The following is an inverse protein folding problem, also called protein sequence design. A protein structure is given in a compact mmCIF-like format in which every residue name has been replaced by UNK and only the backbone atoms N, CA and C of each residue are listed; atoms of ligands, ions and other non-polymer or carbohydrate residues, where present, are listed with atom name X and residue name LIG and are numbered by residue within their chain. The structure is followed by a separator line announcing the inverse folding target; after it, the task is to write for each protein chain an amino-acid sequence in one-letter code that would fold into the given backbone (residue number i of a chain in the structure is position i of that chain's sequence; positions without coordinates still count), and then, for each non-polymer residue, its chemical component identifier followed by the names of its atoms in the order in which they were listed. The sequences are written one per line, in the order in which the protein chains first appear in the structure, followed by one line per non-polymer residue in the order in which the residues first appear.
data_IF_626559835878
#
_entry.id   IF_626559835878
#
_cell.length_a   1.000
_cell.length_b   1.000
_cell.length_c   1.000
_cell.angle_alpha   90.00
_cell.angle_beta   90.00
_cell.angle_gamma   90.00
#
_symmetry.space_group_name_H-M   'P 1'
#
loop_
_entity.id
_entity.type
_entity.pdbx_description
1 polymer ?
#
# COMPACT_ATOMS: atom_id res chain seq x y z
N UNK A 1 -32.90 14.23 -27.04
CA UNK A 1 -32.17 14.70 -25.81
C UNK A 1 -32.13 13.25 -24.80
N UNK A 2 -30.89 12.78 -24.59
CA UNK A 2 -30.86 11.39 -23.89
C UNK A 2 -31.61 11.65 -22.49
N UNK A 3 -32.59 11.34 -22.44
CA UNK A 3 -33.31 11.18 -20.60
C UNK A 3 -32.22 10.61 -19.92
N UNK A 4 -31.36 9.65 -20.21
CA UNK A 4 -30.81 9.31 -18.90
C UNK A 4 -29.62 10.11 -18.26
N UNK A 5 -29.63 11.02 -18.45
CA UNK A 5 -28.83 11.96 -18.04
C UNK A 5 -29.70 12.93 -16.62
N UNK A 6 -30.93 12.97 -16.87
CA UNK A 6 -31.64 13.35 -15.58
C UNK A 6 -32.50 12.28 -14.86
N UNK A 7 -32.06 11.29 -15.05
CA UNK A 7 -31.96 10.19 -14.09
C UNK A 7 -30.69 9.76 -13.32
N UNK A 8 -30.58 9.40 -11.95
CA UNK A 8 -29.91 8.67 -11.48
C UNK A 8 -28.21 9.91 -11.01
N UNK A 9 -29.24 11.18 -10.92
CA UNK A 9 -28.71 12.20 -10.02
C UNK A 9 -28.32 11.75 -8.50
N UNK A 10 -27.42 11.96 -7.99
CA UNK A 10 -26.84 11.39 -6.77
C UNK A 10 -28.47 12.02 -5.64
N UNK A 11 -29.20 12.78 -5.46
CA UNK A 11 -30.22 13.53 -5.38
C UNK A 11 -31.47 12.18 -5.69
N UNK A 12 -31.35 11.27 -6.67
CA UNK A 12 -32.47 10.41 -6.89
C UNK A 12 -31.76 9.18 -6.80
N UNK A 13 -30.78 9.08 -6.11
CA UNK A 13 -29.91 7.52 -5.52
C UNK A 13 -30.12 8.22 -3.67
N UNK A 14 -30.70 8.62 -3.45
CA UNK A 14 -30.76 8.73 -2.08
C UNK A 14 -29.59 9.68 -0.78
N UNK A 15 -28.17 9.75 -2.37
CA UNK A 15 -26.70 10.47 -1.87
C UNK A 15 -26.71 11.57 -2.64
N UNK A 16 -26.39 12.55 -2.63
CA UNK A 16 -26.17 13.77 -3.40
C UNK A 16 -24.70 13.61 -3.80
N UNK A 17 -23.66 13.03 -2.53
CA UNK A 17 -22.46 13.09 -2.93
C UNK A 17 -21.80 11.66 -3.27
N UNK A 18 -22.58 11.36 -3.72
CA UNK A 18 -22.33 9.54 -4.07
C UNK A 18 -20.99 10.19 -5.48
N UNK A 19 -20.19 9.58 -5.70
CA UNK A 19 -19.00 9.90 -6.30
C UNK A 19 -19.75 8.95 -7.50
N UNK A 20 -18.78 9.41 -8.36
CA UNK A 20 -19.13 8.85 -10.27
C UNK A 20 -19.34 7.38 -10.30
N UNK A 21 -18.23 6.34 -9.74
CA UNK A 21 -18.23 5.35 -9.86
C UNK A 21 -19.04 4.35 -8.93
N UNK A 22 -19.44 5.01 -7.74
CA UNK A 22 -20.86 4.39 -6.62
C UNK A 22 -22.05 4.64 -7.25
N UNK A 23 -22.17 6.03 -7.97
CA UNK A 23 -23.60 7.01 -8.77
C UNK A 23 -23.87 6.13 -9.84
N UNK A 24 -22.49 5.15 -10.66
CA UNK A 24 -23.00 4.77 -11.56
C UNK A 24 -23.65 3.15 -11.63
N UNK A 25 -22.87 2.92 -10.54
CA UNK A 25 -23.05 1.57 -10.14
C UNK A 25 -24.53 1.13 -9.51
N UNK A 26 -25.15 2.30 -8.21
CA UNK A 26 -26.43 2.58 -8.06
C UNK A 26 -27.43 2.49 -8.96
N UNK A 27 -26.59 3.50 -10.23
CA UNK A 27 -27.92 3.90 -11.26
C UNK A 27 -28.06 2.67 -11.92
N UNK A 28 -27.24 1.73 -12.18
CA UNK A 28 -26.93 0.06 -13.12
C UNK A 28 -28.02 -0.56 -12.37
N UNK A 29 -27.63 -0.88 -11.08
CA UNK A 29 -28.43 -1.71 -10.24
C UNK A 29 -29.91 -0.71 -10.25
N UNK A 30 -30.28 0.30 -10.09
CA UNK A 30 -31.69 0.95 -10.02
C UNK A 30 -32.48 0.37 -11.58
N UNK A 31 -31.49 0.66 -12.32
CA UNK A 31 -32.18 0.53 -13.72
C UNK A 31 -32.35 -1.04 -14.52
N UNK A 32 -31.40 -1.86 -14.11
CA UNK A 32 -31.22 -3.30 -14.92
C UNK A 32 -30.78 -3.94 -13.72
N UNK A 33 -31.72 -4.29 -12.24
CA UNK A 33 -31.32 -5.06 -11.36
C UNK A 33 -31.26 -6.60 -11.84
N UNK A 34 -31.45 -6.95 -12.86
CA UNK A 34 -31.33 -8.30 -13.58
C UNK A 34 -29.63 -8.70 -14.02
N UNK A 35 -29.00 -7.11 -13.79
CA UNK A 35 -27.33 -7.38 -14.48
C UNK A 35 -26.62 -7.60 -13.48
N UNK A 36 -25.94 -8.84 -14.11
CA UNK A 36 -24.75 -8.94 -13.62
C UNK A 36 -23.54 -8.62 -13.99
N UNK A 37 -23.12 -8.48 -12.87
CA UNK A 37 -21.22 -7.56 -13.08
C UNK A 37 -20.13 -8.10 -13.12
N UNK A 38 -18.83 -8.39 -13.86
CA UNK A 38 -18.08 -8.96 -13.63
C UNK A 38 -16.94 -8.17 -12.40
N UNK A 39 -16.70 -8.36 -11.03
CA UNK A 39 -16.08 -7.73 -10.58
C UNK A 39 -14.39 -8.12 -10.45
N UNK A 40 -13.73 -6.87 -11.31
CA UNK A 40 -12.20 -7.24 -11.82
C UNK A 40 -11.51 -6.58 -9.99
N UNK A 41 -11.32 -7.84 -9.45
CA UNK A 41 -10.92 -7.18 -7.89
C UNK A 41 -9.43 -6.74 -8.08
N UNK A 42 -8.67 -6.65 -9.10
CA UNK A 42 -7.24 -6.79 -9.48
C UNK A 42 -7.39 -5.02 -9.39
N UNK A 43 -8.01 -3.86 -10.58
CA UNK A 43 -8.91 -3.20 -10.92
C UNK A 43 -9.16 -1.99 -9.85
N UNK A 44 -9.28 -2.55 -8.57
CA UNK A 44 -10.02 -1.70 -7.21
C UNK A 44 -9.39 -0.40 -7.28
N UNK A 45 -9.88 0.75 -7.38
CA UNK A 45 -9.89 1.80 -7.18
C UNK A 45 -9.57 1.91 -5.52
N UNK A 46 -8.35 1.76 -5.01
CA UNK A 46 -8.09 1.89 -3.21
C UNK A 46 -8.55 2.87 -2.68
N UNK A 47 -9.32 2.98 -2.83
CA UNK A 47 -10.00 4.18 -1.83
C UNK A 47 -9.96 4.43 -0.36
N UNK A 48 -8.76 3.87 0.12
CA UNK A 48 -8.77 4.01 1.37
C UNK A 48 -8.20 5.42 2.18
N UNK A 49 -8.92 5.45 3.35
CA UNK A 49 -8.50 6.59 4.45
C UNK A 49 -7.78 6.44 5.24
N UNK A 50 -6.70 7.35 5.91
CA UNK A 50 -6.20 7.30 6.94
C UNK A 50 -4.68 6.65 6.31
N UNK A 51 -4.07 5.81 7.08
CA UNK A 51 -2.53 5.43 7.31
C UNK A 51 -2.43 4.21 6.25
N UNK A 52 -1.89 4.23 4.93
CA UNK A 52 -1.91 3.18 3.99
C UNK A 52 -0.88 1.98 4.10
N UNK A 53 -0.23 2.25 4.91
CA UNK A 53 1.27 1.11 5.09
C UNK A 53 0.91 0.04 4.75
N UNK A 54 -0.38 -0.21 5.55
CA UNK A 54 -0.68 -2.10 5.11
C UNK A 54 -0.84 -2.29 3.71
N UNK A 55 -1.88 -1.62 2.92
CA UNK A 55 -1.99 -1.46 1.50
C UNK A 55 -0.55 -1.48 0.74
N UNK A 56 0.65 -0.68 0.59
CA UNK A 56 1.29 -0.25 0.30
C UNK A 56 3.01 -1.53 0.45
N UNK A 57 2.77 -2.31 1.94
CA UNK A 57 3.65 -3.09 2.56
C UNK A 57 3.33 -4.55 2.31
N UNK A 58 1.94 -4.79 1.85
CA UNK A 58 1.24 -5.65 1.61
C UNK A 58 2.26 -7.15 0.65
N UNK A 59 2.84 -6.59 -0.27
CA UNK A 59 3.57 -7.19 -1.49
C UNK A 59 2.32 -7.56 -1.97
N UNK A 60 1.23 -7.26 -2.38
CA UNK A 60 0.28 -7.63 -3.29
C UNK A 60 0.54 -6.87 -4.59
N UNK A 61 0.09 -7.10 -5.75
CA UNK A 61 -0.04 -6.15 -6.70
C UNK A 61 -0.85 -5.19 -6.49
N UNK A 62 -0.60 -3.62 -7.17
CA UNK A 62 -1.61 -2.84 -6.61
C UNK A 62 -1.36 -2.16 -8.30
N UNK A 63 -2.36 -1.91 -9.05
CA UNK A 63 -2.80 -1.74 -10.36
C UNK A 63 -2.75 -0.14 -10.82
N UNK A 64 -3.72 0.43 -9.51
CA UNK A 64 -4.48 1.47 -9.63
C UNK A 64 -4.45 2.52 -8.53
N UNK A 65 -4.34 3.61 -7.93
CA UNK A 65 -4.57 4.17 -6.93
C UNK A 65 -5.26 5.97 -7.58
N UNK A 66 -5.91 6.30 -6.81
CA UNK A 66 -6.89 6.77 -7.01
C UNK A 66 -6.59 8.62 -6.10
N UNK A 67 -6.44 8.59 -5.01
CA UNK A 67 -6.01 9.62 -4.24
C UNK A 67 -4.95 9.63 -3.43
N UNK A 68 -3.57 9.41 -4.21
CA UNK A 68 -2.33 9.77 -3.58
C UNK A 68 -1.94 11.12 -3.74
N UNK A 69 -2.27 11.81 -4.27
CA UNK A 69 -2.14 13.49 -4.24
C UNK A 69 -1.57 13.90 -3.04
N UNK A 70 -1.20 15.07 -2.93
CA UNK A 70 -1.15 15.96 -1.82
C UNK A 70 -2.44 16.56 -1.24
N UNK A 71 -3.32 16.67 -2.17
CA UNK A 71 -5.14 17.02 -1.66
C UNK A 71 -6.00 15.87 -1.26
N UNK A 72 -5.07 14.92 -1.47
CA UNK A 72 -5.99 13.26 -1.25
C UNK A 72 -6.54 12.26 -0.31
N UNK A 73 -6.36 11.37 -0.23
CA UNK A 73 -7.12 11.24 1.02
C UNK A 73 -5.55 10.22 1.72
N UNK A 74 -4.55 10.05 0.84
CA UNK A 74 -3.35 9.89 1.38
C UNK A 74 -2.56 10.78 0.53
N UNK A 75 -0.97 11.24 1.23
CA UNK A 75 0.01 11.66 1.12
C UNK A 75 1.52 10.70 -0.05
N UNK A 76 1.37 10.48 -1.09
CA UNK A 76 2.95 9.38 -1.29
C UNK A 76 3.05 10.52 -2.55
N UNK A 77 4.67 10.41 -2.33
CA UNK A 77 5.31 11.08 -3.81
C UNK A 77 5.58 9.80 -4.63
N UNK A 78 4.86 9.70 -5.60
CA UNK A 78 4.74 8.26 -6.53
C UNK A 78 6.39 8.44 -7.49
N UNK A 79 6.41 9.58 -7.77
CA UNK A 79 7.39 9.77 -8.42
C UNK A 79 8.69 9.00 -8.30
N UNK A 80 9.33 9.09 -6.92
CA UNK A 80 10.59 8.70 -6.19
C UNK A 80 9.98 7.06 -6.21
N UNK A 81 9.16 6.93 -5.80
CA UNK A 81 8.53 5.05 -5.48
C UNK A 81 9.19 4.12 -6.92
N UNK A 82 8.72 5.02 -8.55
CA UNK A 82 9.00 4.24 -9.40
C UNK A 82 10.23 4.58 -10.13
N UNK A 83 11.01 5.48 -9.48
CA UNK A 83 12.18 5.86 -10.15
C UNK A 83 13.41 4.72 -10.30
N UNK A 84 13.04 3.58 -9.82
CA UNK A 84 14.13 2.32 -10.23
C UNK A 84 13.34 1.14 -11.16
N UNK A 85 12.26 1.73 -11.55
CA UNK A 85 11.60 0.75 -12.84
C UNK A 85 12.89 0.40 -13.98
N UNK A 86 13.18 2.11 -14.27
CA UNK A 86 14.07 1.82 -15.68
C UNK A 86 15.42 0.92 -15.77
N UNK A 87 15.82 0.73 -14.46
CA UNK A 87 16.63 -0.43 -14.10
C UNK A 87 16.47 -1.92 -13.79
N UNK A 88 15.27 -2.03 -12.72
CA UNK A 88 15.32 -2.97 -11.84
C UNK A 88 13.75 -3.53 -12.64
N UNK A 89 13.40 -2.86 -13.46
CA UNK A 89 11.91 -3.31 -14.38
C UNK A 89 10.64 -2.69 -13.42
N UNK A 90 9.61 -2.71 -14.19
CA UNK A 90 8.71 -2.68 -13.58
C UNK A 90 7.70 -2.89 -12.42
N UNK A 91 7.83 -4.62 -12.48
CA UNK A 91 7.85 -5.36 -11.25
C UNK A 91 8.74 -5.42 -10.26
N UNK A 92 9.77 -4.27 -10.13
CA UNK A 92 10.86 -4.34 -8.89
C UNK A 92 9.88 -3.38 -8.43
N UNK A 93 8.80 -2.48 -8.34
CA UNK A 93 8.00 -1.12 -7.50
C UNK A 93 6.82 -1.92 -6.78
N UNK A 94 7.30 -1.54 -5.48
CA UNK A 94 6.65 -2.18 -4.21
C UNK A 94 7.14 -3.52 -4.16
N UNK A 95 7.74 -4.07 -4.93
CA UNK A 95 8.39 -5.70 -4.55
C UNK A 95 8.73 -5.62 -3.15
N UNK A 96 8.63 -6.10 -2.10
CA UNK A 96 8.71 -7.07 -1.18
C UNK A 96 10.09 -7.97 -0.89
N UNK A 97 11.15 -7.49 -0.28
CA UNK A 97 12.71 -8.02 -0.11
C UNK A 97 12.96 -7.82 1.48
N UNK A 98 12.88 -9.36 2.34
CA UNK A 98 13.49 -9.31 3.29
C UNK A 98 15.03 -9.72 3.50
N UNK A 99 14.94 -9.11 4.17
CA UNK A 99 16.86 -9.60 4.48
C UNK A 99 17.34 -8.96 5.59
N UNK A 100 18.93 -9.19 5.81
CA UNK A 100 19.35 -9.25 7.54
C UNK A 100 19.13 -9.88 8.30
N UNK A 101 18.48 -11.20 8.43
CA UNK A 101 18.41 -11.96 9.43
C UNK A 101 19.25 -12.80 10.51
N UNK A 102 18.81 -12.62 11.14
CA UNK A 102 19.89 -13.04 12.29
C UNK A 102 20.05 -14.14 13.18
N UNK A 103 18.81 -15.06 12.05
CA UNK A 103 19.51 -16.52 12.07
C UNK A 103 18.51 -17.10 13.01
N UNK A 104 17.77 -16.64 13.90
CA UNK A 104 17.18 -17.05 15.46
C UNK A 104 16.27 -18.00 14.97
N UNK A 105 15.61 -19.02 16.19
CA UNK A 105 14.90 -20.11 15.87
C UNK A 105 13.50 -19.00 17.16
N UNK A 106 12.22 -19.51 17.46
CA UNK A 106 11.03 -19.03 18.17
C UNK A 106 11.79 -18.92 19.58
N UNK A 107 12.86 -20.03 19.71
CA UNK A 107 13.28 -19.67 21.62
C UNK A 107 14.30 -18.30 21.59
N UNK A 108 14.40 -17.71 20.34
CA UNK A 108 15.58 -16.66 20.45
C UNK A 108 14.68 -15.31 19.85
N UNK A 109 15.34 -13.98 20.41
CA UNK A 109 14.88 -13.17 19.93
C UNK A 109 15.47 -12.52 18.40
N UNK A 110 14.58 -12.61 17.21
CA UNK A 110 14.85 -12.56 15.60
C UNK A 110 14.75 -10.91 15.70
N UNK A 111 15.72 -10.42 14.77
CA UNK A 111 15.87 -9.28 14.38
C UNK A 111 15.44 -9.40 12.30
N UNK A 112 15.24 -8.69 11.72
CA UNK A 112 15.35 -8.40 10.12
C UNK A 112 14.45 -7.19 9.74
N UNK A 113 14.98 -7.46 8.11
CA UNK A 113 14.64 -6.14 7.60
C UNK A 113 13.63 -6.50 6.38
N UNK A 114 12.44 -5.66 5.72
CA UNK A 114 11.74 -5.74 4.54
C UNK A 114 11.67 -4.53 4.16
N UNK A 115 12.41 -4.34 3.08
CA UNK A 115 11.82 -3.56 1.94
C UNK A 115 11.09 -3.79 1.00
N UNK A 116 10.19 -2.68 0.95
CA UNK A 116 9.21 -2.29 0.14
C UNK A 116 10.00 -1.19 -0.52
N UNK A 117 10.06 -2.02 -1.94
CA UNK A 117 11.04 -0.41 -2.78
C UNK A 117 9.97 0.18 -3.08
N UNK A 118 10.37 1.70 -2.96
CA UNK A 118 10.04 2.91 -3.24
C UNK A 118 9.15 3.00 -2.07
N UNK A 119 8.66 3.00 -0.96
CA UNK A 119 8.04 3.14 -0.05
C UNK A 119 8.83 2.98 1.35
N UNK A 120 9.46 1.88 1.57
CA UNK A 120 9.40 2.14 3.37
C UNK A 120 10.71 0.79 3.30
N UNK A 121 11.71 0.48 4.65
CA UNK A 121 12.01 -0.26 5.25
C UNK A 121 11.71 -0.27 6.36
N UNK A 122 11.75 -1.57 6.83
CA UNK A 122 11.09 -1.81 8.18
C UNK A 122 12.03 -2.88 8.81
N UNK A 123 12.06 -2.35 10.19
CA UNK A 123 13.11 -3.02 10.61
C UNK A 123 11.95 -3.74 11.90
N UNK A 124 11.89 -5.46 11.99
CA UNK A 124 11.40 -5.90 12.85
C UNK A 124 12.54 -6.47 14.12
N UNK A 125 11.74 -6.03 15.17
CA UNK A 125 12.46 -7.26 16.20
C UNK A 125 11.31 -7.62 17.06
N UNK A 126 11.62 -9.19 16.77
CA UNK A 126 10.48 -10.21 17.61
C UNK A 126 11.03 -10.69 18.52
N UNK A 127 10.45 -10.27 19.54
CA UNK A 127 10.75 -11.25 20.91
C UNK A 127 10.86 -12.90 20.91
N UNK A 128 11.58 -12.98 21.79
CA UNK A 128 11.37 -14.88 22.27
C UNK A 128 10.56 -15.44 22.67
N UNK A 129 9.71 -16.75 21.96
CA UNK A 129 8.47 -17.35 21.88
C UNK A 129 7.35 -16.28 21.18
N UNK A 130 7.60 -15.24 20.56
CA UNK A 130 6.97 -14.93 19.65
C UNK A 130 6.43 -15.39 18.00
N UNK A 131 5.54 -15.63 17.21
CA UNK A 131 5.24 -15.79 16.29
C UNK A 131 6.19 -14.74 15.19
N UNK A 132 6.92 -15.32 14.03
CA UNK A 132 7.13 -14.18 13.47
C UNK A 132 5.96 -13.60 12.73
N UNK A 133 6.03 -12.55 12.25
CA UNK A 133 5.10 -11.44 11.20
C UNK A 133 4.43 -12.40 9.47
N UNK A 134 3.55 -12.92 9.94
CA UNK A 134 2.95 -13.02 8.93
C UNK A 134 2.82 -12.21 7.11
N UNK A 135 3.96 -12.43 6.67
CA UNK A 135 3.65 -11.30 5.50
C UNK A 135 2.85 -11.87 4.07
N UNK A 136 2.38 -13.03 4.32
CA UNK A 136 1.33 -13.26 3.60
C UNK A 136 -0.67 -12.63 3.92
N UNK A 137 -0.59 -12.14 5.24
CA UNK A 137 -1.91 -11.48 5.41
C UNK A 137 -1.44 -9.50 5.68
N UNK A 138 -2.00 -9.19 5.33
CA UNK A 138 -1.84 -7.41 5.05
C UNK A 138 -1.86 -7.33 6.28
N UNK A 139 -1.26 -5.84 6.93
CA UNK A 139 -1.51 -5.25 8.09
C UNK A 139 -2.63 -4.17 7.78
N UNK A 140 -3.78 -4.54 8.41
CA UNK A 140 -4.88 -3.13 8.91
C UNK A 140 -4.80 -2.36 9.27
N UNK A 141 -4.20 -0.96 8.42
CA UNK A 141 -3.23 0.57 8.84
C UNK A 141 -4.62 1.31 8.76
N UNK A 142 -5.56 0.91 7.90
CA UNK A 142 -6.60 2.24 7.44
C UNK A 142 -7.68 2.16 8.61
N UNK A 143 -8.42 3.35 8.08
CA UNK A 143 -9.63 3.73 8.46
C UNK A 143 -11.06 2.67 8.35
N UNK A 144 -11.15 2.30 7.33
CA UNK A 144 -12.19 2.19 6.36
C UNK A 144 -12.27 0.30 6.89
N UNK A 145 -13.53 0.13 6.77
CA UNK A 145 -14.31 -1.17 7.24
C UNK A 145 -13.40 -2.24 6.08
N UNK A 146 -12.77 -3.17 6.94
CA UNK A 146 -11.77 -4.21 6.60
C UNK A 146 -12.78 -5.12 5.95
N UNK A 147 -14.00 -5.55 6.04
CA UNK A 147 -15.10 -6.36 4.65
C UNK A 147 -14.78 -5.66 3.44
N UNK A 148 -15.06 -4.49 3.17
CA UNK A 148 -15.24 -3.78 1.95
C UNK A 148 -13.85 -4.02 1.17
N UNK A 149 -12.41 -4.60 2.02
CA UNK A 149 -11.46 -4.68 1.13
C UNK A 149 -10.47 -6.43 1.29
N UNK A 150 -11.60 -7.23 2.15
CA UNK A 150 -11.04 -8.44 2.53
C UNK A 150 -10.93 -10.00 1.15
N UNK A 151 -11.61 -9.38 0.24
CA UNK A 151 -11.53 -10.07 -0.89
C UNK A 151 -10.01 -9.90 -1.63
N UNK A 152 -9.38 -9.22 -1.16
CA UNK A 152 -8.31 -8.60 -2.49
C UNK A 152 -7.22 -8.51 -1.35
N UNK A 153 -7.60 -7.74 -0.69
CA UNK A 153 -6.52 -7.67 0.50
C UNK A 153 -6.34 -8.31 1.63
N UNK A 154 -6.98 -9.45 1.81
CA UNK A 154 -6.92 -10.32 3.08
C UNK A 154 -6.49 -11.51 2.76
N UNK A 155 -6.18 -12.02 3.74
CA UNK A 155 -6.37 -12.57 5.18
C UNK A 155 -5.91 -10.81 5.93
N UNK A 156 -6.33 -9.92 6.81
CA UNK A 156 -6.14 -9.21 7.44
C UNK A 156 -5.33 -9.24 9.05
N UNK A 157 -4.03 -8.94 9.30
CA UNK A 157 -3.49 -9.13 10.71
C UNK A 157 -3.48 -7.64 11.37
N UNK A 158 -3.99 -7.86 12.59
CA UNK A 158 -3.33 -6.97 13.60
C UNK A 158 -2.50 -6.21 13.10
N UNK A 159 -2.26 -4.50 13.29
CA UNK A 159 -1.28 -3.22 13.72
C UNK A 159 -0.99 -3.89 15.35
N UNK A 160 0.59 -3.04 15.50
CA UNK A 160 0.96 -3.40 16.76
C UNK A 160 0.77 -4.99 17.64
N UNK A 161 1.62 -6.01 17.11
CA UNK A 161 1.39 -7.58 17.84
C UNK A 161 2.08 -6.96 18.54
N UNK A 162 1.83 -7.89 19.94
CA UNK A 162 2.58 -7.89 21.36
C UNK A 162 3.98 -8.71 20.97
N UNK A 163 4.79 -8.04 21.19
CA UNK A 163 6.17 -8.55 21.60
C UNK A 163 6.93 -8.66 20.22
N UNK A 164 6.63 -7.95 19.10
CA UNK A 164 6.87 -7.17 17.52
C UNK A 164 6.40 -5.80 18.01
N UNK A 165 8.17 -5.04 17.42
CA UNK A 165 8.77 -3.84 17.52
C UNK A 165 8.99 -3.75 16.08
N UNK A 166 8.56 -2.39 15.67
CA UNK A 166 8.72 -1.57 14.12
C UNK A 166 9.36 -0.47 13.84
N UNK A 167 11.23 -0.34 13.42
CA UNK A 167 11.22 0.95 13.28
C UNK A 167 11.04 1.10 11.30
N UNK A 168 10.39 2.08 11.21
CA UNK A 168 10.18 2.27 9.63
C UNK A 168 10.79 3.67 9.07
N UNK A 169 11.68 3.01 8.09
CA UNK A 169 12.24 4.26 7.42
C UNK A 169 11.24 4.57 6.16
N UNK A 170 10.64 5.53 5.67
CA UNK A 170 9.96 6.21 4.78
C UNK A 170 10.74 6.73 3.38
N UNK A 171 10.03 6.36 2.82
CA UNK A 171 11.05 6.54 0.85
C UNK A 171 11.11 8.43 1.61
N UNK A 172 11.87 9.46 1.17
CA UNK A 172 12.09 10.65 1.35
C UNK A 172 12.22 11.16 0.16
N UNK A 173 13.13 10.32 -0.92
CA UNK A 173 13.10 10.61 -2.32
C UNK A 173 14.33 9.86 -2.63
N UNK A 174 14.45 9.97 -4.28
CA UNK A 174 15.08 8.91 -5.30
C UNK A 174 15.64 10.13 -6.21
N UNK A 175 16.93 9.74 -6.76
CA UNK A 175 18.05 10.48 -7.51
C UNK A 175 18.66 9.33 -8.30
N UNK A 176 18.67 9.85 -9.68
CA UNK A 176 19.73 9.21 -10.14
C UNK A 176 21.05 9.64 -10.35
N UNK A 177 22.19 8.93 -10.17
CA UNK A 177 23.57 9.11 -9.98
C UNK A 177 24.52 8.32 -11.21
N UNK A 178 25.01 9.16 -12.07
CA UNK A 178 25.60 8.52 -12.98
C UNK A 178 24.23 7.53 -13.56
N UNK A 179 24.61 6.49 -13.69
CA UNK A 179 23.76 5.46 -14.13
C UNK A 179 22.95 4.35 -13.05
N UNK A 180 23.36 4.64 -11.92
CA UNK A 180 22.43 4.27 -10.87
C UNK A 180 21.34 5.27 -10.23
N UNK A 181 20.18 4.46 -9.61
CA UNK A 181 19.74 4.94 -8.69
C UNK A 181 19.68 5.33 -7.11
N UNK A 182 19.78 6.19 -6.62
CA UNK A 182 19.75 6.27 -5.24
C UNK A 182 18.60 6.76 -4.25
N UNK A 183 17.71 5.80 -3.71
CA UNK A 183 16.87 5.97 -2.65
C UNK A 183 17.24 6.30 -1.67
N UNK A 184 16.65 7.10 -1.03
CA UNK A 184 17.19 7.55 0.30
C UNK A 184 15.81 7.24 1.32
N UNK A 185 15.97 6.66 2.43
CA UNK A 185 14.30 6.52 3.19
C UNK A 185 15.24 6.80 4.57
N UNK A 186 14.05 7.86 5.09
CA UNK A 186 13.99 8.15 6.59
C UNK A 186 13.34 7.82 7.37
N UNK A 187 13.82 7.72 8.85
CA UNK A 187 12.96 7.89 10.11
C UNK A 187 12.95 9.14 10.91
N UNK A 188 12.15 9.71 11.19
CA UNK A 188 12.05 11.12 11.91
C UNK A 188 11.56 10.71 12.80
N UNK A 189 11.58 10.44 14.13
CA UNK A 189 10.38 10.45 15.21
C UNK A 189 11.28 10.64 16.31
N UNK A 190 10.54 11.18 17.57
CA UNK A 190 10.72 11.23 18.68
C UNK A 190 12.37 12.10 19.29
N UNK A 191 12.45 12.85 18.17
CA UNK A 191 13.75 13.53 18.20
C UNK A 191 15.59 12.82 17.44
N UNK A 192 15.05 11.29 17.01
CA UNK A 192 15.60 10.48 16.24
C UNK A 192 15.62 11.03 14.88
N UNK A 193 16.74 11.00 14.15
CA UNK A 193 16.62 11.32 12.82
C UNK A 193 17.87 10.26 12.20
N UNK A 194 17.51 9.34 11.62
CA UNK A 194 18.21 8.23 10.28
C UNK A 194 18.10 7.72 9.19
N UNK A 195 18.64 7.33 8.30
CA UNK A 195 18.84 7.04 7.33
C UNK A 195 19.53 6.24 6.68
N UNK A 196 18.34 5.07 5.55
CA UNK A 196 19.14 4.18 5.12
C UNK A 196 19.02 4.60 3.34
N UNK A 197 20.30 4.63 3.04
CA UNK A 197 20.39 4.48 1.12
C UNK A 197 20.73 2.82 0.48
N UNK A 198 19.72 3.42 -0.40
CA UNK A 198 19.57 2.06 -1.29
C UNK A 198 20.02 2.59 -2.93
N UNK A 199 21.47 1.98 -3.32
CA UNK A 199 22.13 1.67 -4.25
C UNK A 199 21.83 1.20 -5.22
N UNK A 200 20.58 1.31 -6.61
CA UNK A 200 20.16 0.17 -7.19
C UNK A 200 21.54 0.44 -8.34
N UNK A 201 22.02 -0.57 -8.82
CA UNK A 201 22.87 -0.86 -9.49
C UNK A 201 22.67 -1.43 -11.14
N UNK A 202 22.54 -0.25 -12.44
CA UNK A 202 22.96 -0.75 -13.64
C UNK A 202 24.09 -1.45 -13.94
N UNK A 203 23.31 -2.83 -13.93
CA UNK A 203 24.06 -3.88 -14.91
C UNK A 203 24.61 -3.58 -15.66
N UNK A 204 26.18 -3.58 -15.91
CA UNK A 204 26.54 -3.54 -17.74
C UNK A 204 25.97 -4.92 -18.25
#
# INVERSE_FOLDING_TARGET
MNSSYDECTGTDLGNPSLGGDHRTTKCLGKLEPTLNVTVWKELRQWDLRGHTAGLFESGKQIWTFHHWGKTGWFNQDVLPMVATAPIAGEASVLQRIRFGDSGGSIATKRSYYVLTNGFSIVKYDVEAGVKDVDFDETEYTWNDNPDDYEDYLGPFRKVNVEGVTKKRWRLDGAKRIGDNIHQMYKYDRDGEIDFIEIIWLSGH
#
